data_IF_772400494322
#
_entry.id   IF_772400494322
#
_cell.length_a   1.000
_cell.length_b   1.000
_cell.length_c   1.000
_cell.angle_alpha   90.00
_cell.angle_beta   90.00
_cell.angle_gamma   90.00
#
_symmetry.space_group_name_H-M   'P 1'
#
loop_
_entity.id
_entity.type
_entity.pdbx_description
1 polymer ?
#
# COMPACT_ATOMS: atom_id res chain seq x y z
N UNK A 1 -2.03 -15.39 5.47
CA UNK A 1 -2.31 -16.85 4.79
C UNK A 1 -2.15 -17.23 3.39
N UNK A 2 -1.12 -18.13 3.51
CA UNK A 2 -0.03 -18.97 2.38
C UNK A 2 -1.33 -19.29 1.48
N UNK A 3 -0.66 -19.32 -0.13
CA UNK A 3 -1.11 -20.17 -0.59
C UNK A 3 -1.03 -21.79 -0.59
N UNK A 4 0.04 -22.28 -0.22
CA UNK A 4 0.01 -23.93 0.36
C UNK A 4 -1.44 -24.33 1.47
N UNK A 5 -2.14 -23.06 1.94
CA UNK A 5 -3.02 -23.34 3.07
C UNK A 5 -4.05 -23.65 2.26
N UNK A 6 -4.53 -22.44 1.17
CA UNK A 6 -5.13 -22.34 0.47
C UNK A 6 -5.80 -23.54 -0.44
N UNK A 7 -4.81 -23.69 -1.08
CA UNK A 7 -5.01 -25.24 -2.41
C UNK A 7 -5.28 -26.45 -1.49
N UNK A 8 -4.92 -26.70 -0.48
CA UNK A 8 -5.06 -27.43 0.84
C UNK A 8 -6.21 -27.63 1.29
N UNK A 9 -7.19 -26.76 1.02
CA UNK A 9 -8.47 -26.69 2.41
C UNK A 9 -9.20 -26.83 1.47
N UNK A 10 -10.31 -27.69 2.36
CA UNK A 10 -11.59 -28.42 1.58
C UNK A 10 -12.28 -27.80 0.43
N UNK A 11 -12.32 -26.59 0.51
CA UNK A 11 -13.62 -25.79 -0.50
C UNK A 11 -12.87 -25.38 -1.63
N UNK A 12 -11.46 -25.50 -1.34
CA UNK A 12 -10.51 -25.52 -2.75
C UNK A 12 -10.61 -26.76 -3.53
N UNK A 13 -10.21 -27.89 -2.61
CA UNK A 13 -10.32 -28.96 -3.72
C UNK A 13 -11.90 -29.55 -4.19
N UNK A 14 -12.99 -29.29 -3.50
CA UNK A 14 -14.38 -29.44 -3.58
C UNK A 14 -14.45 -28.72 -4.86
N UNK A 15 -14.47 -27.47 -4.99
CA UNK A 15 -14.71 -26.83 -5.85
C UNK A 15 -13.71 -27.02 -7.52
N UNK A 16 -12.42 -27.16 -6.94
CA UNK A 16 -11.16 -28.17 -8.40
C UNK A 16 -12.04 -29.80 -9.00
N UNK A 17 -12.59 -30.38 -8.13
CA UNK A 17 -13.24 -31.28 -8.25
C UNK A 17 -14.62 -31.43 -9.19
N UNK A 18 -15.12 -30.29 -8.84
CA UNK A 18 -16.33 -29.59 -9.72
C UNK A 18 -16.27 -29.23 -10.62
N UNK A 19 -15.53 -28.97 -10.96
CA UNK A 19 -14.74 -27.96 -12.64
C UNK A 19 -13.88 -28.15 -12.89
N UNK A 20 -13.06 -29.53 -12.86
CA UNK A 20 -12.41 -30.25 -13.36
C UNK A 20 -10.81 -29.73 -13.69
N UNK A 21 -10.58 -29.51 -12.53
CA UNK A 21 -9.20 -28.31 -12.47
C UNK A 21 -8.05 -29.16 -11.76
N UNK A 22 -6.78 -29.10 -11.83
CA UNK A 22 -5.60 -29.67 -10.56
C UNK A 22 -6.16 -28.86 -9.50
N UNK A 23 -5.59 -29.35 -8.48
CA UNK A 23 -6.21 -28.81 -6.90
C UNK A 23 -4.48 -28.03 -6.95
N UNK A 24 -3.52 -28.43 -7.52
CA UNK A 24 -2.36 -27.30 -7.95
C UNK A 24 -2.77 -26.37 -8.96
N UNK A 25 -4.04 -26.00 -9.30
CA UNK A 25 -3.94 -24.39 -10.06
C UNK A 25 -2.38 -23.72 -9.62
N UNK A 26 -1.83 -22.79 -10.41
CA UNK A 26 -1.64 -21.53 -9.96
C UNK A 26 -2.46 -20.57 -10.42
N UNK A 27 -2.64 -19.58 -9.73
CA UNK A 27 -3.15 -18.27 -10.16
C UNK A 27 -2.63 -17.55 -11.43
N UNK A 28 -3.82 -17.65 -12.07
CA UNK A 28 -3.29 -16.58 -13.86
C UNK A 28 -3.48 -15.18 -13.30
N UNK A 29 -2.58 -14.40 -13.85
CA UNK A 29 -2.75 -12.96 -13.80
C UNK A 29 -3.97 -12.73 -14.38
N UNK A 30 -4.89 -12.13 -14.34
CA UNK A 30 -6.18 -11.70 -15.03
C UNK A 30 -5.85 -11.22 -16.04
N UNK A 31 -6.27 -12.04 -17.45
CA UNK A 31 -5.28 -11.22 -18.79
C UNK A 31 -6.84 -10.29 -18.73
N UNK A 32 -6.25 -8.42 -19.11
CA UNK A 32 -6.90 -7.56 -18.98
C UNK A 32 -7.39 -8.03 -20.66
N UNK A 33 -9.27 -7.58 -20.19
CA UNK A 33 -9.77 -8.28 -21.78
C UNK A 33 -9.23 -6.91 -22.78
N UNK A 34 -9.42 -7.24 -24.44
CA UNK A 34 -8.95 -6.27 -24.94
C UNK A 34 -9.91 -5.08 -24.87
N UNK A 35 -9.17 -4.07 -25.40
CA UNK A 35 -10.21 -2.91 -25.10
C UNK A 35 -10.77 -2.04 -23.52
N UNK A 36 -10.18 -3.41 -22.62
CA UNK A 36 -9.98 -3.05 -21.38
C UNK A 36 -8.84 -2.29 -20.67
N UNK A 37 -8.41 -1.83 -19.65
CA UNK A 37 -7.32 -1.30 -18.64
C UNK A 37 -7.76 -1.77 -17.37
N UNK A 38 -6.22 -2.40 -16.33
CA UNK A 38 -6.17 -2.31 -15.20
C UNK A 38 -5.78 -1.04 -14.26
N UNK A 39 -6.47 -0.06 -13.44
CA UNK A 39 -6.02 0.44 -12.40
C UNK A 39 -4.99 0.18 -11.16
N UNK A 40 -3.69 0.09 -11.22
CA UNK A 40 -3.07 -0.45 -10.02
C UNK A 40 -3.72 0.15 -8.84
N UNK A 41 -3.65 1.60 -9.05
CA UNK A 41 -4.13 2.45 -7.65
C UNK A 41 -5.61 2.51 -7.49
N UNK A 42 -6.35 2.37 -8.23
CA UNK A 42 -7.88 1.85 -7.57
C UNK A 42 -8.17 0.35 -7.74
N UNK A 43 -7.37 -0.81 -8.30
CA UNK A 43 -7.71 -2.24 -8.19
C UNK A 43 -9.02 -2.41 -8.84
N UNK A 44 -9.02 -1.74 -9.84
CA UNK A 44 -10.09 -2.02 -11.00
C UNK A 44 -9.92 -1.96 -12.59
N UNK A 45 -10.77 -3.03 -13.34
CA UNK A 45 -10.63 -2.94 -14.47
C UNK A 45 -11.36 -1.68 -14.84
N UNK A 46 -11.04 -0.73 -15.64
CA UNK A 46 -11.86 0.15 -16.75
C UNK A 46 -11.63 -0.08 -17.82
N UNK A 47 -12.93 0.49 -18.89
CA UNK A 47 -12.91 0.61 -20.67
C UNK A 47 -11.13 1.56 -20.98
N UNK A 48 -10.79 0.91 -22.08
CA UNK A 48 -9.82 1.91 -22.50
C UNK A 48 -9.81 3.35 -22.48
N UNK A 49 -11.81 3.27 -23.50
CA UNK A 49 -12.45 4.42 -23.66
C UNK A 49 -12.77 5.46 -22.55
N UNK A 50 -12.32 5.02 -21.48
CA UNK A 50 -13.01 5.79 -20.22
C UNK A 50 -11.77 5.96 -19.56
N UNK A 51 -10.37 5.19 -19.67
CA UNK A 51 -9.42 5.61 -19.43
C UNK A 51 -8.82 7.05 -18.76
N UNK A 52 -9.09 7.98 -19.83
CA UNK A 52 -8.59 9.41 -19.68
C UNK A 52 -9.64 10.41 -18.27
N UNK A 53 -10.96 9.73 -18.84
CA UNK A 53 -11.76 10.33 -17.69
C UNK A 53 -11.78 9.49 -16.27
N UNK A 54 -11.43 8.34 -16.03
CA UNK A 54 -10.65 7.81 -14.86
C UNK A 54 -9.66 8.52 -14.40
N UNK A 55 -8.79 8.64 -14.97
CA UNK A 55 -7.32 9.33 -14.10
C UNK A 55 -7.73 10.63 -13.74
N UNK A 56 -8.29 11.42 -14.48
CA UNK A 56 -8.82 12.58 -13.59
C UNK A 56 -9.95 13.16 -13.21
N UNK A 57 -10.88 11.40 -12.96
CA UNK A 57 -11.65 11.61 -11.67
C UNK A 57 -11.12 12.16 -10.23
N UNK A 58 -12.52 12.44 -9.00
CA UNK A 58 -11.39 12.54 -7.76
C UNK A 58 -11.34 11.81 -7.29
N UNK A 59 -11.96 10.41 -7.59
CA UNK A 59 -11.78 9.23 -6.73
C UNK A 59 -10.09 8.64 -7.39
N UNK A 60 -10.11 8.66 -8.41
CA UNK A 60 -8.75 7.95 -8.74
C UNK A 60 -7.36 9.35 -8.07
N UNK A 61 -7.85 10.70 -7.98
CA UNK A 61 -6.48 11.23 -7.38
C UNK A 61 -6.77 11.40 -6.13
N UNK A 62 -7.95 10.78 -5.25
CA UNK A 62 -7.43 10.82 -4.11
C UNK A 62 -6.83 9.36 -3.60
N UNK A 63 -6.79 8.32 -4.79
CA UNK A 63 -6.40 7.15 -3.76
C UNK A 63 -4.94 7.37 -4.28
N UNK A 64 -4.68 8.28 -5.71
CA UNK A 64 -3.06 8.38 -6.13
C UNK A 64 -2.18 9.30 -5.17
N UNK A 65 -2.96 10.13 -4.46
CA UNK A 65 -2.64 11.26 -3.03
C UNK A 65 -1.89 9.78 -2.22
N UNK A 66 -3.16 9.27 -1.77
CA UNK A 66 -3.27 8.53 -0.38
C UNK A 66 -1.49 8.09 -0.68
N UNK A 67 -1.87 6.63 -1.78
CA UNK A 67 -0.95 6.01 -2.07
C UNK A 67 0.54 6.60 -2.12
N UNK A 68 0.18 7.85 -2.57
CA UNK A 68 1.55 8.81 -2.25
C UNK A 68 2.03 9.05 -0.83
N UNK A 69 1.70 8.89 0.01
CA UNK A 69 1.75 9.71 0.90
C UNK A 69 2.25 8.39 2.25
N UNK A 70 1.81 7.37 1.57
CA UNK A 70 1.87 6.39 2.71
C UNK A 70 2.89 5.64 2.01
N UNK A 71 3.42 5.34 0.54
CA UNK A 71 5.13 5.08 0.06
C UNK A 71 5.70 6.12 0.48
N UNK A 72 5.86 7.51 1.09
CA UNK A 72 6.49 8.43 1.60
C UNK A 72 6.70 7.87 2.89
N UNK A 73 5.89 8.08 3.60
CA UNK A 73 5.99 7.54 4.70
C UNK A 73 6.67 5.79 5.03
N UNK A 74 6.30 5.05 4.52
CA UNK A 74 7.36 3.61 4.49
C UNK A 74 8.69 3.59 4.04
N UNK A 75 8.73 4.62 3.55
CA UNK A 75 10.25 5.03 3.36
C UNK A 75 10.89 5.89 4.34
N UNK A 76 10.17 6.45 5.06
CA UNK A 76 10.61 7.02 5.84
C UNK A 76 10.71 6.17 7.44
N UNK A 77 9.74 5.37 7.23
CA UNK A 77 9.71 4.24 8.08
C UNK A 77 10.87 3.60 8.04
N UNK A 78 10.70 3.07 6.76
CA UNK A 78 12.13 2.11 6.77
C UNK A 78 13.64 2.88 6.88
N UNK A 79 14.40 1.94 7.81
CA UNK A 79 15.53 2.32 8.97
C UNK A 79 16.90 2.90 8.02
N UNK A 80 17.46 4.17 8.00
CA UNK A 80 18.08 4.77 7.20
C UNK A 80 19.75 3.97 7.51
N UNK A 81 20.48 3.16 7.45
CA UNK A 81 21.62 2.84 7.89
C UNK A 81 21.69 2.54 9.44
N UNK A 82 21.25 2.00 10.07
CA UNK A 82 21.10 1.87 11.33
C UNK A 82 20.37 2.63 12.48
N UNK A 83 19.90 3.48 12.21
CA UNK A 83 19.20 4.72 12.80
C UNK A 83 17.91 4.48 12.59
N UNK A 84 17.26 3.86 13.95
CA UNK A 84 15.70 3.99 13.63
C UNK A 84 15.27 4.42 14.91
N UNK A 85 14.51 5.54 14.08
CA UNK A 85 13.98 6.54 14.75
C UNK A 85 12.37 5.70 15.96
N UNK A 86 12.49 5.27 17.45
CA UNK A 86 11.79 4.67 17.96
C UNK A 86 10.55 6.19 18.26
N UNK A 87 9.62 5.97 18.01
CA UNK A 87 8.11 6.62 18.28
C UNK A 87 7.40 6.09 19.51
N UNK A 88 8.15 5.61 20.83
CA UNK A 88 7.82 5.68 21.91
C UNK A 88 8.13 6.29 22.66
N UNK A 89 7.88 6.31 24.15
CA UNK A 89 8.20 7.37 25.08
C UNK A 89 9.42 7.98 25.73
N UNK A 90 10.24 7.42 24.50
CA UNK A 90 11.79 8.08 24.26
C UNK A 90 11.80 8.68 23.01
N UNK A 91 10.92 8.85 22.02
CA UNK A 91 10.92 9.60 20.91
C UNK A 91 10.86 10.93 20.69
N UNK A 92 11.50 11.70 19.60
CA UNK A 92 11.36 13.00 19.52
C UNK A 92 9.88 13.52 19.22
N UNK A 93 9.19 14.12 20.22
CA UNK A 93 7.56 14.89 20.32
C UNK A 93 7.75 15.95 20.32
N UNK A 94 6.62 16.69 19.39
CA UNK A 94 6.75 17.64 19.03
C UNK A 94 5.65 18.53 20.11
N UNK A 95 4.50 17.83 20.19
CA UNK A 95 3.10 17.94 20.91
C UNK A 95 2.74 18.39 20.05
N UNK A 96 1.60 19.14 20.09
CA UNK A 96 0.32 19.79 19.10
C UNK A 96 1.42 21.15 19.02
N UNK A 97 1.77 22.02 18.05
CA UNK A 97 2.03 22.85 18.08
C UNK A 97 1.01 24.26 17.60
N UNK A 98 1.08 25.18 18.40
CA UNK A 98 0.51 26.17 17.51
C UNK A 98 0.48 26.49 16.40
N UNK A 99 -0.06 26.98 15.44
CA UNK A 99 0.05 27.88 14.12
C UNK A 99 0.87 29.28 14.64
N UNK A 100 0.93 29.94 15.47
CA UNK A 100 2.02 31.26 15.65
C UNK A 100 3.55 30.49 15.77
N UNK A 101 3.65 29.55 16.88
CA UNK A 101 4.96 29.00 16.78
C UNK A 101 5.69 28.07 15.38
N UNK A 102 5.00 27.29 14.82
CA UNK A 102 4.85 26.94 13.57
C UNK A 102 5.83 28.15 12.64
N UNK A 103 4.99 29.26 12.24
CA UNK A 103 6.02 30.33 12.18
C UNK A 103 7.21 30.15 12.08
N UNK A 104 7.57 30.49 13.67
CA UNK A 104 8.75 30.56 14.37
C UNK A 104 9.83 29.21 13.61
N UNK A 105 9.06 28.44 13.59
CA UNK A 105 9.92 26.81 13.31
C UNK A 105 10.45 26.66 14.71
N UNK A 106 9.61 25.54 15.13
CA UNK A 106 10.05 24.50 16.10
C UNK A 106 11.24 23.55 16.29
N UNK A 107 12.51 23.95 16.86
CA UNK A 107 13.06 22.69 16.73
C UNK A 107 13.85 22.05 17.97
N UNK A 108 14.00 21.05 17.70
CA UNK A 108 14.52 19.83 19.19
C UNK A 108 16.17 19.06 18.69
N UNK A 109 16.64 19.35 19.89
CA UNK A 109 18.20 18.50 20.02
C UNK A 109 18.07 17.54 20.40
N UNK A 110 19.06 16.41 19.51
CA UNK A 110 19.10 15.07 19.79
C UNK A 110 20.29 14.54 20.35
N UNK A 111 20.80 13.85 21.27
CA UNK A 111 21.76 13.43 21.00
C UNK A 111 21.62 11.31 20.78
N UNK A 112 22.65 11.28 19.87
CA UNK A 112 22.77 9.83 19.58
C UNK A 112 23.95 9.65 19.87
N UNK A 113 23.94 8.20 20.90
CA UNK A 113 25.04 7.44 21.42
C UNK A 113 24.35 6.31 20.57
N UNK A 114 25.91 6.11 19.72
CA UNK A 114 26.17 4.45 19.38
C UNK A 114 26.77 3.71 19.84
N UNK A 115 26.23 2.41 20.17
CA UNK A 115 26.94 1.37 20.83
C UNK A 115 27.98 0.22 20.15
#
# INVERSE_FOLDING_TARGET
RCWEGHISGKRHRSRSKHIGVPINVQPEDAHVLPGKAYCEICDIVIYSSLWPAHLTGPAHKRREKFVAYKSAFDEASKDRHGVAMSHGELGVDFGIVELQDAKAGVQAELKIQIT
#
